data_IF_196386689252
#
_entry.id   IF_196386689252
#
_cell.length_a   1.000
_cell.length_b   1.000
_cell.length_c   1.000
_cell.angle_alpha   90.00
_cell.angle_beta   90.00
_cell.angle_gamma   90.00
#
_symmetry.space_group_name_H-M   'P 1'
#
loop_
_entity.id
_entity.type
_entity.pdbx_description
1 polymer ?
#
# COMPACT_ATOMS: atom_id res chain seq x y z
N UNK A 1 -10.90 -11.17 77.87
CA UNK A 1 -11.51 -10.92 77.17
C UNK A 1 -11.41 -9.45 76.67
N UNK A 2 -10.57 -8.28 77.26
CA UNK A 2 -10.26 -7.12 76.93
C UNK A 2 -8.72 -7.40 75.26
N UNK A 3 -7.64 -7.67 75.82
CA UNK A 3 -6.95 -8.09 74.54
C UNK A 3 -7.55 -9.02 73.70
N UNK A 4 -8.54 -9.55 74.00
CA UNK A 4 -9.16 -10.31 72.35
C UNK A 4 -10.30 -9.75 71.16
N UNK A 5 -10.52 -8.98 72.57
CA UNK A 5 -11.73 -8.01 71.49
C UNK A 5 -10.91 -6.21 70.92
N UNK A 6 -9.36 -6.45 71.71
CA UNK A 6 -8.25 -5.18 70.66
C UNK A 6 -7.62 -5.79 69.49
N UNK A 7 -7.80 -7.43 69.92
CA UNK A 7 -6.76 -7.91 68.62
C UNK A 7 -8.33 -8.27 67.65
N UNK A 8 -9.66 -8.26 67.75
CA UNK A 8 -10.60 -8.04 66.86
C UNK A 8 -10.57 -7.14 66.19
N UNK A 9 -10.39 -5.99 66.85
CA UNK A 9 -10.63 -4.63 66.16
C UNK A 9 -9.95 -4.09 65.39
N UNK A 10 -8.20 -4.47 65.88
CA UNK A 10 -7.33 -4.43 64.89
C UNK A 10 -7.04 -4.86 63.73
N UNK A 11 -7.48 -6.45 63.45
CA UNK A 11 -7.84 -6.86 62.51
C UNK A 11 -8.59 -6.59 61.15
N UNK A 12 -9.81 -6.11 62.02
CA UNK A 12 -10.65 -5.26 61.18
C UNK A 12 -10.50 -3.69 60.42
N UNK A 13 -9.70 -3.32 61.43
CA UNK A 13 -9.09 -2.22 60.70
C UNK A 13 -8.21 -2.22 59.70
N UNK A 14 -7.46 -3.01 59.65
CA UNK A 14 -6.26 -3.64 58.93
C UNK A 14 -6.79 -4.33 57.49
N UNK A 15 -8.10 -5.25 57.85
CA UNK A 15 -8.55 -5.12 56.36
C UNK A 15 -9.29 -4.08 55.99
N UNK A 16 -9.93 -3.36 56.60
CA UNK A 16 -10.43 -1.97 55.73
C UNK A 16 -8.98 -1.41 55.46
N UNK A 17 -8.37 -1.36 55.74
CA UNK A 17 -7.58 -0.48 55.37
C UNK A 17 -6.81 -1.11 53.58
N UNK A 18 -6.57 -2.70 54.55
CA UNK A 18 -6.25 -3.20 52.90
C UNK A 18 -7.16 -3.29 51.67
N UNK A 19 -8.78 -3.53 52.18
CA UNK A 19 -9.23 -3.28 51.07
C UNK A 19 -9.54 -1.67 50.24
N UNK A 20 -9.60 -0.85 51.46
CA UNK A 20 -9.43 0.89 50.63
C UNK A 20 -7.69 0.78 49.47
N UNK A 21 -7.02 -0.17 49.95
CA UNK A 21 -5.91 -0.21 48.79
C UNK A 21 -6.07 -0.87 47.54
N UNK A 22 -6.72 -2.08 47.85
CA UNK A 22 -6.36 -2.79 46.76
C UNK A 22 -7.53 -2.02 45.68
N UNK A 23 -8.64 -1.17 46.06
CA UNK A 23 -9.83 -0.35 45.67
C UNK A 23 -9.01 0.51 44.55
N UNK A 24 -8.07 1.47 45.73
CA UNK A 24 -7.60 2.41 45.07
C UNK A 24 -6.76 1.97 43.68
N UNK A 25 -5.86 1.12 43.98
CA UNK A 25 -5.20 0.41 42.61
C UNK A 25 -5.92 0.00 41.69
N UNK A 26 -7.24 -0.81 42.22
CA UNK A 26 -7.97 -0.99 41.16
C UNK A 26 -8.43 0.23 40.05
N UNK A 27 -9.10 1.12 41.01
CA UNK A 27 -9.13 3.00 40.53
C UNK A 27 -8.27 3.28 39.34
N UNK A 28 -7.07 3.19 40.01
CA UNK A 28 -5.14 3.83 39.14
C UNK A 28 -5.01 2.60 38.09
N UNK A 29 -5.51 1.60 37.78
CA UNK A 29 -5.32 0.69 36.91
C UNK A 29 -6.41 0.88 35.88
N UNK A 30 -7.74 1.09 36.49
CA UNK A 30 -8.78 1.67 35.25
C UNK A 30 -8.65 2.76 34.55
N UNK A 31 -7.91 3.58 35.47
CA UNK A 31 -7.82 5.02 34.53
C UNK A 31 -6.86 4.83 33.73
N UNK A 32 -5.54 4.16 33.89
CA UNK A 32 -4.64 4.07 33.18
C UNK A 32 -5.33 3.02 31.54
N UNK A 33 -6.26 2.13 32.16
CA UNK A 33 -6.88 1.12 30.63
C UNK A 33 -7.33 2.72 29.64
N UNK A 34 -8.17 3.11 30.36
CA UNK A 34 -9.54 3.92 29.73
C UNK A 34 -8.25 5.32 29.09
N UNK A 35 -7.19 5.42 29.76
CA UNK A 35 -6.48 6.71 28.96
C UNK A 35 -5.66 6.11 27.83
N UNK A 36 -5.19 4.79 28.03
CA UNK A 36 -4.38 3.97 26.87
C UNK A 36 -5.42 3.75 25.97
N UNK A 37 -6.95 3.13 26.30
CA UNK A 37 -7.78 2.99 25.01
C UNK A 37 -8.06 4.55 24.31
N UNK A 38 -8.16 5.49 24.85
CA UNK A 38 -8.54 7.14 24.15
C UNK A 38 -7.36 7.40 23.53
N UNK A 39 -6.02 6.92 24.08
CA UNK A 39 -4.91 7.57 23.57
C UNK A 39 -4.44 6.85 22.02
N UNK A 40 -4.80 5.03 22.07
CA UNK A 40 -4.52 4.52 20.90
C UNK A 40 -5.79 3.80 20.43
N UNK A 41 -7.29 5.43 20.66
CA UNK A 41 -8.38 4.97 19.52
C UNK A 41 -8.19 4.10 18.28
N UNK A 42 -7.51 5.16 17.92
CA UNK A 42 -7.53 5.04 15.93
C UNK A 42 -6.69 4.02 15.36
N UNK A 43 -5.45 3.78 16.25
CA UNK A 43 -4.67 2.39 16.19
C UNK A 43 -5.69 1.40 16.18
N UNK A 44 -6.56 0.97 18.00
CA UNK A 44 -7.40 0.41 17.57
C UNK A 44 -8.40 0.11 16.90
N UNK A 45 -9.09 0.99 16.22
CA UNK A 45 -10.17 0.92 15.64
C UNK A 45 -9.87 0.09 13.94
N UNK A 46 -8.60 0.91 13.73
CA UNK A 46 -7.96 0.19 12.55
C UNK A 46 -7.37 -0.83 12.84
N UNK A 47 -7.09 -1.69 13.43
CA UNK A 47 -6.52 -3.28 13.84
C UNK A 47 -8.18 -3.84 13.70
N UNK A 48 -8.95 -3.43 14.72
CA UNK A 48 -10.22 -3.90 14.78
C UNK A 48 -11.28 -4.14 13.24
N UNK A 49 -10.66 -3.17 12.48
CA UNK A 49 -11.20 -3.06 10.82
C UNK A 49 -10.76 -3.69 10.17
N UNK A 50 -9.52 -4.72 10.02
CA UNK A 50 -8.75 -5.56 9.63
C UNK A 50 -9.60 -7.04 10.02
N UNK A 51 -9.69 -7.18 8.26
CA UNK A 51 -10.96 -8.79 7.75
C UNK A 51 -10.03 -9.38 6.76
N UNK A 52 -9.80 -10.80 6.47
CA UNK A 52 -9.61 -11.98 6.02
C UNK A 52 -11.00 -11.84 5.08
N UNK A 53 -10.18 -11.42 3.46
CA UNK A 53 -11.37 -11.62 2.33
C UNK A 53 -11.31 -12.80 1.35
N UNK A 54 -10.29 -13.44 1.34
CA UNK A 54 -10.08 -14.58 0.68
C UNK A 54 -9.48 -15.52 1.86
N UNK A 55 -9.25 -16.59 0.74
CA UNK A 55 -8.81 -17.63 1.22
C UNK A 55 -6.98 -18.18 1.08
N UNK A 56 -6.35 -17.00 -0.03
CA UNK A 56 -5.12 -16.98 0.03
C UNK A 56 -4.47 -15.88 0.74
N UNK A 57 -4.91 -15.30 1.20
CA UNK A 57 -4.33 -14.09 2.29
C UNK A 57 -5.10 -12.56 2.24
N UNK A 58 -5.37 -12.46 1.37
CA UNK A 58 -5.99 -11.64 1.66
C UNK A 58 -7.23 -10.27 2.12
N UNK A 59 -6.37 -9.44 3.01
CA UNK A 59 -7.23 -8.68 3.81
C UNK A 59 -7.43 -7.06 3.17
N UNK A 60 -8.44 -6.67 4.30
CA UNK A 60 -9.01 -5.08 4.17
C UNK A 60 -8.86 -4.04 5.61
N UNK A 61 -8.43 -3.13 5.45
CA UNK A 61 -8.10 -2.72 6.24
C UNK A 61 -8.64 -1.12 6.63
N UNK A 62 -9.44 -0.64 7.02
CA UNK A 62 -9.27 1.16 7.10
C UNK A 62 -8.42 1.49 7.85
N UNK A 63 -7.58 2.76 7.64
CA UNK A 63 -6.52 3.09 8.72
C UNK A 63 -7.50 4.74 9.51
N UNK A 64 -7.21 4.46 10.19
CA UNK A 64 -8.04 5.69 11.20
C UNK A 64 -7.13 6.49 11.84
N UNK A 65 -7.31 7.91 11.25
CA UNK A 65 -6.44 9.56 11.90
C UNK A 65 -5.27 9.16 10.78
N UNK A 66 -4.59 10.06 11.67
CA UNK A 66 -3.19 10.57 10.61
C UNK A 66 -2.34 9.31 10.68
N UNK A 67 -1.66 8.87 9.94
CA UNK A 67 -0.33 8.44 9.97
C UNK A 67 1.19 8.89 10.03
N UNK A 68 0.80 10.07 9.99
CA UNK A 68 2.29 10.91 10.46
C UNK A 68 2.73 11.23 8.80
N UNK A 69 2.51 11.40 7.73
CA UNK A 69 3.39 11.09 6.61
C UNK A 69 3.92 12.67 6.55
N UNK A 70 2.70 14.16 6.73
CA UNK A 70 3.29 15.27 6.52
C UNK A 70 4.80 15.61 7.50
N UNK A 71 4.86 14.86 8.96
CA UNK A 71 6.21 14.71 9.72
C UNK A 71 7.27 14.22 8.90
N UNK A 72 6.80 12.52 8.10
CA UNK A 72 8.02 12.14 7.51
C UNK A 72 8.28 13.29 6.23
N UNK A 73 8.19 13.77 5.18
CA UNK A 73 8.39 14.41 3.95
C UNK A 73 8.41 15.68 4.90
N UNK A 74 8.81 16.33 5.92
CA UNK A 74 9.68 17.40 6.83
C UNK A 74 11.51 16.58 6.85
N UNK A 75 12.03 15.12 6.45
CA UNK A 75 12.85 14.50 7.38
C UNK A 75 13.80 13.30 6.27
N UNK A 76 12.22 13.03 5.37
CA UNK A 76 12.90 11.87 4.59
C UNK A 76 13.55 10.55 5.06
N UNK A 77 14.23 9.74 4.13
CA UNK A 77 15.05 8.26 4.40
C UNK A 77 15.72 8.13 3.37
N UNK A 78 17.17 8.09 4.13
CA UNK A 78 18.33 7.95 2.93
C UNK A 78 18.29 6.09 2.55
N UNK A 79 17.81 5.85 3.51
CA UNK A 79 17.72 3.95 3.46
C UNK A 79 16.93 3.66 4.12
N UNK A 80 16.47 2.17 3.55
CA UNK A 80 14.94 1.44 4.66
C UNK A 80 15.07 1.30 6.08
N UNK A 81 15.87 1.25 6.43
CA UNK A 81 16.59 1.45 8.23
C UNK A 81 15.65 3.01 8.73
N UNK A 82 15.86 3.62 7.59
CA UNK A 82 15.36 5.17 8.53
C UNK A 82 13.90 4.93 8.49
N UNK A 83 13.38 4.81 7.14
CA UNK A 83 11.85 4.26 7.07
C UNK A 83 11.40 3.37 8.15
N UNK A 84 12.41 2.25 8.64
CA UNK A 84 11.86 1.25 9.70
C UNK A 84 11.91 2.02 11.21
N UNK A 85 12.96 3.05 11.61
CA UNK A 85 13.23 3.92 12.78
C UNK A 85 11.76 4.65 12.82
N UNK A 86 11.64 5.40 11.39
CA UNK A 86 10.16 6.60 11.40
C UNK A 86 8.83 5.87 12.15
N UNK A 87 8.64 4.49 11.25
CA UNK A 87 7.50 3.93 11.37
C UNK A 87 7.21 2.96 12.96
N UNK A 88 8.70 2.31 12.88
CA UNK A 88 8.71 1.98 14.51
C UNK A 88 8.60 2.80 15.76
N UNK A 89 8.63 4.43 15.47
CA UNK A 89 8.62 5.20 16.33
C UNK A 89 7.37 5.58 16.23
N UNK A 90 6.57 6.19 15.08
CA UNK A 90 5.41 6.97 14.92
C UNK A 90 4.41 5.87 14.77
N UNK A 91 4.28 4.83 14.18
CA UNK A 91 3.17 4.29 13.84
C UNK A 91 2.83 3.17 15.21
N UNK A 92 4.61 2.20 15.21
CA UNK A 92 4.10 1.39 15.98
C UNK A 92 4.52 1.43 17.50
N UNK A 93 5.12 2.46 17.71
CA UNK A 93 4.78 2.87 19.03
C UNK A 93 6.16 2.41 19.75
N UNK A 94 6.90 2.04 19.16
CA UNK A 94 8.56 1.21 19.29
C UNK A 94 8.43 -0.10 19.44
N UNK A 95 7.31 -0.42 18.59
CA UNK A 95 7.56 -2.23 18.30
C UNK A 95 8.24 -1.98 16.73
N UNK A 96 9.24 -2.89 16.83
CA UNK A 96 10.51 -3.11 15.61
C UNK A 96 9.84 -3.80 14.72
N UNK A 97 9.95 -3.58 13.22
CA UNK A 97 9.46 -3.81 11.93
C UNK A 97 10.59 -3.77 11.50
N UNK A 98 10.82 -4.93 10.33
CA UNK A 98 12.06 -5.31 9.76
C UNK A 98 11.24 -5.42 8.36
N UNK A 99 11.19 -4.33 7.34
CA UNK A 99 11.41 -4.63 5.73
C UNK A 99 11.85 -5.21 4.58
N UNK A 100 11.11 -6.24 4.40
CA UNK A 100 12.17 -7.04 3.72
C UNK A 100 11.59 -6.84 2.19
N UNK A 101 12.70 -6.73 0.89
CA UNK A 101 12.27 -6.60 -0.58
C UNK A 101 12.85 -7.10 -1.22
N UNK A 102 12.24 -7.95 -2.10
CA UNK A 102 12.58 -8.86 -3.05
C UNK A 102 12.24 -8.63 -4.35
N UNK A 103 12.31 -8.54 -5.61
CA UNK A 103 11.84 -8.30 -7.38
C UNK A 103 11.21 -9.67 -7.65
N UNK A 104 10.29 -9.40 -8.44
CA UNK A 104 9.49 -9.80 -9.41
C UNK A 104 8.82 -9.51 -10.69
N UNK A 105 8.11 -9.98 -11.41
CA UNK A 105 7.12 -9.51 -12.51
C UNK A 105 6.00 -8.58 -11.51
N UNK A 106 5.61 -7.52 -12.85
CA UNK A 106 4.43 -6.82 -12.64
C UNK A 106 4.11 -6.39 -14.53
N UNK A 107 2.69 -6.03 -14.41
CA UNK A 107 2.15 -5.81 -15.58
C UNK A 107 1.33 -4.42 -15.10
N UNK A 108 1.26 -3.50 -15.94
CA UNK A 108 -0.20 -2.20 -15.83
C UNK A 108 -0.79 -1.94 -17.04
N UNK A 109 -1.61 -1.40 -16.97
CA UNK A 109 -1.79 -1.07 -18.53
C UNK A 109 -2.97 0.33 -17.67
N UNK A 110 -3.91 1.69 -18.91
CA UNK A 110 -4.61 2.42 -18.23
C UNK A 110 -5.40 2.29 -19.97
N UNK A 111 -6.92 2.07 -20.30
CA UNK A 111 -7.43 2.04 -21.14
C UNK A 111 -9.10 2.57 -20.53
N UNK A 112 -9.79 2.95 -21.91
CA UNK A 112 -11.02 3.34 -21.47
C UNK A 112 -12.31 1.96 -21.79
N UNK A 113 -13.10 2.17 -21.42
CA UNK A 113 -14.44 1.29 -21.31
C UNK A 113 -15.28 2.43 -23.25
N UNK A 114 -16.57 1.03 -22.91
CA UNK A 114 -17.33 1.82 -23.48
C UNK A 114 -17.99 3.19 -23.25
N UNK A 115 -18.74 3.41 -21.84
CA UNK A 115 -18.77 4.72 -21.35
C UNK A 115 -18.01 5.70 -21.37
N UNK A 116 -16.62 5.75 -21.59
CA UNK A 116 -15.46 6.54 -21.55
C UNK A 116 -15.07 6.24 -20.52
N UNK A 117 -14.95 5.53 -19.22
CA UNK A 117 -14.87 5.89 -18.17
C UNK A 117 -12.98 5.45 -18.20
N UNK A 118 -12.47 5.74 -17.65
CA UNK A 118 -10.52 5.50 -17.53
C UNK A 118 -10.83 4.01 -16.10
N UNK A 119 -9.94 3.32 -17.31
CA UNK A 119 -9.65 1.80 -16.27
C UNK A 119 -8.47 2.01 -16.16
N UNK A 120 -7.73 1.81 -14.60
CA UNK A 120 -6.23 1.19 -14.48
C UNK A 120 -6.22 0.10 -14.35
N UNK A 121 -5.86 -1.35 -14.66
CA UNK A 121 -5.20 -2.52 -14.33
C UNK A 121 -3.85 -2.67 -13.83
N UNK A 122 -3.75 -3.44 -13.10
CA UNK A 122 -2.69 -3.86 -12.57
C UNK A 122 -2.55 -5.12 -12.31
N UNK A 123 -1.30 -6.08 -12.32
CA UNK A 123 -0.91 -7.67 -11.71
C UNK A 123 0.48 -7.25 -10.75
N UNK A 124 0.58 -7.64 -9.46
CA UNK A 124 1.93 -8.29 -9.16
C UNK A 124 2.10 -9.30 -8.91
N UNK A 125 3.18 -9.91 -9.73
CA UNK A 125 3.75 -10.97 -9.36
C UNK A 125 4.98 -11.50 -8.62
N UNK A 126 4.86 -12.34 -8.05
CA UNK A 126 5.68 -12.50 -6.13
C UNK A 126 5.64 -13.81 -5.98
N UNK A 127 6.61 -14.13 -5.45
CA UNK A 127 6.70 -15.29 -4.43
C UNK A 127 5.48 -14.98 -3.53
N UNK A 128 4.78 -15.90 -3.00
CA UNK A 128 3.68 -15.58 -1.99
C UNK A 128 3.70 -14.45 -1.18
N UNK A 129 2.91 -13.34 -0.68
CA UNK A 129 2.80 -12.42 -0.25
C UNK A 129 1.19 -12.25 0.27
N UNK A 130 1.36 -12.19 1.26
CA UNK A 130 -0.19 -12.00 1.81
C UNK A 130 -0.71 -10.29 1.37
N UNK A 131 -1.71 -9.99 0.91
CA UNK A 131 -1.71 -8.87 0.40
C UNK A 131 -2.97 -8.09 1.47
N UNK A 132 -2.99 -6.58 1.27
CA UNK A 132 -3.54 -5.44 2.28
C UNK A 132 -4.85 -4.97 0.80
N UNK A 133 -5.73 -4.62 0.70
CA UNK A 133 -6.21 -3.31 0.56
C UNK A 133 -6.40 -2.55 2.10
N UNK A 134 -5.79 -1.53 1.71
CA UNK A 134 -6.31 -0.23 2.60
C UNK A 134 -6.80 0.97 2.05
N UNK A 135 -7.71 1.50 3.07
CA UNK A 135 -8.25 2.55 2.60
C UNK A 135 -7.58 3.80 3.61
N UNK A 136 -6.95 5.00 2.98
CA UNK A 136 -6.34 5.96 3.89
C UNK A 136 -7.34 7.05 3.72
N UNK A 137 -7.71 8.26 4.97
CA UNK A 137 -8.18 9.77 4.77
C UNK A 137 -7.25 10.38 5.75
N UNK A 138 -6.23 10.82 5.06
CA UNK A 138 -5.19 11.64 6.27
C UNK A 138 -5.87 12.75 6.05
N UNK A 139 -5.57 13.67 7.49
CA UNK A 139 -6.00 15.03 7.33
C UNK A 139 -5.60 16.29 6.13
N UNK A 140 -4.73 16.26 5.97
CA UNK A 140 -3.73 16.98 4.66
C UNK A 140 -3.25 15.94 3.69
N UNK A 141 -4.56 15.44 3.31
CA UNK A 141 -4.33 14.56 2.08
C UNK A 141 -5.41 14.04 1.37
N UNK A 142 -5.61 13.75 0.28
CA UNK A 142 -6.49 12.58 -0.29
C UNK A 142 -7.05 11.72 0.37
N UNK A 143 -8.25 10.74 0.74
CA UNK A 143 -8.75 9.95 0.91
C UNK A 143 -8.20 8.71 -0.44
N UNK A 144 -7.59 7.34 -0.28
CA UNK A 144 -7.40 6.65 -1.19
C UNK A 144 -7.42 5.26 -0.65
N UNK A 145 -7.80 4.69 -1.48
CA UNK A 145 -7.34 3.23 -1.55
C UNK A 145 -6.14 2.39 -2.48
N UNK A 146 -5.51 1.76 -1.77
CA UNK A 146 -4.02 1.15 -2.03
C UNK A 146 -3.94 -0.31 -1.33
N UNK A 147 -3.16 -1.30 -2.86
CA UNK A 147 -2.97 -2.69 -2.18
C UNK A 147 -1.48 -2.63 -1.66
N UNK A 148 -1.17 -3.13 -0.40
CA UNK A 148 -0.06 -3.59 0.13
C UNK A 148 0.55 -4.84 0.31
N UNK A 149 1.77 -5.45 0.25
CA UNK A 149 2.53 -5.89 -0.01
C UNK A 149 2.99 -6.67 1.65
N UNK A 150 1.98 -7.15 2.54
CA UNK A 150 2.30 -7.58 3.63
C UNK A 150 3.68 -8.15 4.05
N UNK A 151 3.83 -8.56 3.60
CA UNK A 151 5.75 -9.50 3.44
C UNK A 151 6.74 -8.39 3.85
N UNK A 152 6.46 -7.37 3.27
CA UNK A 152 7.70 -6.32 3.59
C UNK A 152 6.99 -5.56 4.96
N UNK A 153 6.02 -6.01 5.76
CA UNK A 153 5.81 -5.90 7.08
C UNK A 153 6.15 -7.03 8.07
N UNK A 154 6.55 -7.84 7.17
CA UNK A 154 7.12 -9.24 8.38
C UNK A 154 6.09 -10.30 8.11
N UNK A 155 5.06 -10.24 7.68
CA UNK A 155 3.88 -11.23 7.26
C UNK A 155 4.81 -12.50 6.34
N UNK A 156 3.90 -13.58 6.30
CA UNK A 156 4.33 -14.50 5.45
C UNK A 156 3.67 -15.60 5.89
N UNK A 157 3.29 -16.93 4.50
CA UNK A 157 2.64 -17.91 4.75
C UNK A 157 2.45 -18.60 6.05
N UNK A 158 3.28 -18.91 7.01
CA UNK A 158 3.61 -19.43 8.26
C UNK A 158 3.16 -17.99 9.54
N UNK A 159 3.23 -17.19 9.25
CA UNK A 159 2.81 -15.83 10.09
C UNK A 159 1.87 -15.34 9.57
N UNK A 160 0.60 -15.36 9.04
CA UNK A 160 -0.22 -14.29 8.76
C UNK A 160 -1.40 -13.82 9.74
N UNK A 161 -1.70 -12.40 9.43
CA UNK A 161 -2.78 -11.48 10.59
C UNK A 161 -3.69 -12.58 10.91
N UNK A 162 -3.76 -12.50 12.26
CA UNK A 162 -4.67 -13.34 12.75
C UNK A 162 -6.09 -13.15 13.54
N UNK A 163 -6.47 -12.07 13.36
CA UNK A 163 -6.81 -11.71 14.08
C UNK A 163 -7.28 -10.81 15.87
N UNK A 164 -5.75 -11.72 15.85
CA UNK A 164 -5.24 -10.70 17.54
C UNK A 164 -5.08 -9.37 17.02
N UNK A 165 -4.91 -8.28 18.35
CA UNK A 165 -4.47 -7.34 17.96
C UNK A 165 -2.28 -7.14 18.08
N UNK A 166 -2.20 -8.66 18.88
CA UNK A 166 -0.63 -8.44 18.48
C UNK A 166 -0.28 -8.99 17.29
N UNK A 167 -0.71 -9.78 17.16
CA UNK A 167 -0.49 -10.48 15.52
C UNK A 167 -0.58 -9.54 14.11
N UNK A 168 -1.63 -8.53 14.51
CA UNK A 168 -2.15 -8.13 13.77
C UNK A 168 -1.35 -6.36 13.88
N UNK A 169 -0.63 -6.51 14.65
CA UNK A 169 -0.29 -4.92 14.73
C UNK A 169 1.15 -3.93 13.90
N UNK A 170 1.52 -5.17 13.58
CA UNK A 170 2.38 -4.71 11.73
C UNK A 170 1.95 -4.15 11.05
N UNK A 171 0.76 -4.15 10.45
CA UNK A 171 -0.28 -3.94 9.78
C UNK A 171 -0.21 -2.73 9.76
N UNK A 172 -0.31 -1.62 11.08
CA UNK A 172 -0.15 -0.39 11.02
C UNK A 172 0.84 0.37 10.05
N UNK A 173 2.01 -0.48 9.60
CA UNK A 173 2.51 0.47 8.91
C UNK A 173 2.47 0.02 7.39
N UNK A 174 1.35 -0.03 7.01
CA UNK A 174 0.57 -0.43 5.64
C UNK A 174 0.39 0.83 4.67
N UNK A 175 0.16 2.08 5.60
CA UNK A 175 0.37 3.37 5.01
C UNK A 175 1.30 3.94 4.22
N UNK A 176 3.01 3.09 4.78
CA UNK A 176 3.75 3.58 4.09
C UNK A 176 4.44 2.50 3.08
N UNK A 177 3.77 1.45 2.93
CA UNK A 177 3.44 0.75 2.01
C UNK A 177 3.24 0.08 0.62
N UNK A 178 2.38 1.43 0.00
CA UNK A 178 1.75 0.93 -0.98
C UNK A 178 2.79 0.42 -2.63
N UNK A 179 1.90 -0.65 -2.97
CA UNK A 179 2.40 -1.00 -4.31
C UNK A 179 1.70 -0.73 -5.46
N UNK A 180 0.69 -0.12 -5.09
CA UNK A 180 -0.34 0.23 -6.55
C UNK A 180 -2.08 1.17 -5.49
N UNK A 181 -2.32 1.95 -5.99
CA UNK A 181 -3.15 2.67 -5.00
C UNK A 181 -4.11 4.00 -6.21
N UNK A 182 -5.22 4.12 -5.81
CA UNK A 182 -5.99 5.10 -6.64
C UNK A 182 -6.33 6.31 -5.54
N UNK A 183 -6.46 7.28 -5.51
CA UNK A 183 -7.24 8.69 -4.47
C UNK A 183 -8.65 8.83 -4.96
N UNK A 184 -8.75 9.45 -4.34
CA UNK A 184 -10.65 10.43 -4.33
C UNK A 184 -10.43 11.13 -5.75
N UNK A 185 -8.76 11.30 -6.09
CA UNK A 185 -9.20 12.63 -7.12
C UNK A 185 -9.61 11.53 -8.61
N UNK A 186 -9.41 10.62 -8.42
CA UNK A 186 -9.03 9.67 -9.68
C UNK A 186 -7.92 9.33 -10.30
N UNK A 187 -7.17 9.88 -9.35
CA UNK A 187 -5.11 9.57 -9.45
C UNK A 187 -4.76 8.27 -9.45
N UNK A 188 -4.53 7.61 -10.26
CA UNK A 188 -3.87 6.11 -10.14
C UNK A 188 -2.13 5.99 -10.29
N UNK A 189 -1.72 5.20 -9.01
CA UNK A 189 -0.51 4.76 -9.46
C UNK A 189 0.08 3.48 -9.52
N UNK A 190 1.09 3.14 -9.89
CA UNK A 190 1.72 1.53 -9.61
C UNK A 190 2.84 1.56 -9.78
N UNK A 191 4.09 0.77 -9.06
CA UNK A 191 5.11 0.53 -9.16
C UNK A 191 5.17 -0.66 -9.70
N UNK A 192 6.49 -0.92 -10.81
CA UNK A 192 6.81 -1.71 -11.39
C UNK A 192 8.24 -2.12 -11.51
N UNK A 193 8.73 -3.21 -11.06
CA UNK A 193 9.80 -3.47 -11.31
C UNK A 193 11.01 -3.19 -12.82
N UNK A 194 12.25 -2.83 -12.77
CA UNK A 194 12.71 -2.51 -14.27
C UNK A 194 14.45 -3.25 -13.80
N UNK A 195 14.84 -3.00 -14.24
CA UNK A 195 16.48 -2.89 -14.50
C UNK A 195 17.21 -1.99 -14.44
N UNK A 196 18.36 -1.12 -14.19
CA UNK A 196 19.44 -0.29 -14.46
C UNK A 196 18.69 1.02 -14.36
N UNK A 197 17.87 1.43 -13.10
CA UNK A 197 17.07 2.40 -13.02
C UNK A 197 18.33 3.50 -12.43
N UNK A 198 18.49 4.88 -13.16
CA UNK A 198 19.32 5.83 -12.07
C UNK A 198 18.31 7.18 -11.65
N UNK A 199 18.41 6.90 -10.54
CA UNK A 199 17.81 7.86 -10.39
C UNK A 199 18.64 9.19 -9.94
N UNK A 200 17.96 10.96 -10.13
CA UNK A 200 18.95 11.74 -9.95
C UNK A 200 18.90 12.22 -8.51
N UNK A 201 20.24 12.99 -7.85
CA UNK A 201 20.55 12.89 -6.61
C UNK A 201 20.71 14.80 -6.33
N UNK A 202 20.42 15.24 -5.68
CA UNK A 202 20.06 16.64 -5.22
C UNK A 202 20.52 17.05 -3.33
N UNK A 203 21.94 17.11 -3.13
CA UNK A 203 21.92 16.79 -1.49
C UNK A 203 21.06 17.96 -0.91
N UNK A 204 20.20 18.73 -1.43
CA UNK A 204 19.40 20.04 -0.95
C UNK A 204 17.68 19.40 -1.13
N UNK A 205 17.61 18.53 -1.39
CA UNK A 205 15.91 17.47 -1.40
C UNK A 205 16.36 16.65 -0.59
N UNK A 206 15.02 16.54 -0.07
CA UNK A 206 14.45 15.53 0.54
C UNK A 206 14.34 13.92 0.04
N UNK A 207 14.92 12.74 0.44
CA UNK A 207 14.96 11.78 0.11
C UNK A 207 13.70 10.73 0.53
N UNK A 208 13.19 10.18 -0.75
CA UNK A 208 11.53 9.08 -0.30
C UNK A 208 12.17 8.00 -1.29
N UNK A 209 11.88 6.96 -1.00
CA UNK A 209 12.25 5.29 -0.87
C UNK A 209 10.70 5.14 -2.34
N UNK A 210 11.09 4.25 -2.93
CA UNK A 210 9.60 3.63 -3.59
C UNK A 210 8.25 3.72 -3.29
N UNK A 211 8.19 3.38 -2.05
CA UNK A 211 6.86 2.92 -1.92
C UNK A 211 6.63 4.54 -0.60
N UNK A 212 7.04 5.38 -0.17
CA UNK A 212 6.78 6.60 0.05
C UNK A 212 6.87 7.61 -1.01
N UNK A 213 7.59 7.46 -2.22
CA UNK A 213 7.15 8.13 -3.13
C UNK A 213 5.74 8.13 -3.82
N UNK A 214 5.47 6.91 -3.71
CA UNK A 214 3.83 6.27 -4.21
C UNK A 214 2.99 7.22 -2.88
N UNK A 215 3.17 7.04 -1.48
CA UNK A 215 2.30 8.06 -0.66
C UNK A 215 2.77 9.57 -0.84
N UNK A 216 3.26 10.03 -1.78
CA UNK A 216 2.99 11.14 -1.75
C UNK A 216 2.04 11.40 -2.64
N UNK A 217 2.25 10.85 -3.66
CA UNK A 217 1.41 10.80 -4.96
C UNK A 217 0.12 10.97 -4.34
N UNK A 218 -0.26 9.65 -4.02
CA UNK A 218 -1.57 9.27 -3.28
C UNK A 218 -2.16 10.38 -2.49
N UNK A 219 -1.56 10.95 -1.73
CA UNK A 219 -2.26 11.93 -0.76
C UNK A 219 -2.00 13.25 -1.35
N UNK A 220 -1.06 13.74 -2.57
CA UNK A 220 -1.12 15.07 -2.27
C UNK A 220 -0.80 15.64 -4.03
N UNK A 221 -1.43 14.70 -4.73
CA UNK A 221 -1.31 14.43 -6.14
C UNK A 221 -2.75 14.47 -6.78
N UNK A 222 -3.75 15.19 -7.83
CA UNK A 222 -4.91 15.01 -7.93
C UNK A 222 -4.83 15.18 -9.23
N UNK A 223 -3.96 15.35 -10.51
CA UNK A 223 -3.54 15.17 -11.70
C UNK A 223 -2.05 14.56 -12.23
N UNK A 224 -2.00 13.43 -13.27
CA UNK A 224 -0.54 13.17 -13.64
C UNK A 224 0.73 14.13 -13.49
N UNK A 225 0.14 15.93 -14.06
CA UNK A 225 1.51 16.53 -13.91
C UNK A 225 1.80 16.95 -12.32
N UNK A 226 0.33 17.19 -11.42
CA UNK A 226 0.99 17.31 -9.97
C UNK A 226 1.65 16.64 -9.64
N UNK A 227 1.76 14.88 -9.99
CA UNK A 227 1.96 14.21 -9.51
C UNK A 227 3.73 14.09 -10.21
N UNK A 228 4.07 14.49 -11.27
CA UNK A 228 5.14 14.63 -12.02
C UNK A 228 5.93 15.79 -10.97
N UNK A 229 5.27 16.78 -10.54
CA UNK A 229 5.54 18.37 -10.28
C UNK A 229 6.68 17.70 -8.92
N UNK A 230 5.80 16.80 -8.31
CA UNK A 230 5.65 16.38 -6.62
C UNK A 230 6.96 15.39 -6.86
N UNK A 231 6.99 14.40 -7.77
CA UNK A 231 8.04 13.72 -7.74
C UNK A 231 9.90 14.19 -7.94
N UNK A 232 9.23 15.25 -8.73
CA UNK A 232 10.69 15.84 -8.85
C UNK A 232 11.24 16.94 -8.04
N UNK A 233 10.53 17.12 -6.62
CA UNK A 233 11.12 17.90 -5.48
C UNK A 233 11.95 17.01 -4.84
N UNK A 234 11.74 15.33 -5.00
CA UNK A 234 12.48 14.92 -4.17
C UNK A 234 13.44 13.62 -4.17
N UNK A 235 14.54 13.31 -3.79
CA UNK A 235 15.41 12.12 -4.28
C UNK A 235 14.78 10.88 -4.45
N UNK A 236 14.59 9.89 -5.25
CA UNK A 236 14.61 9.01 -5.17
C UNK A 236 15.62 7.77 -4.55
N UNK A 237 15.11 6.66 -3.69
CA UNK A 237 16.06 5.27 -4.20
C UNK A 237 15.04 4.71 -4.02
N UNK A 238 15.80 3.28 -4.30
CA UNK A 238 14.99 2.07 -4.67
C UNK A 238 14.97 1.40 -3.36
N UNK A 239 14.10 0.96 -2.62
CA UNK A 239 14.09 -0.12 -1.18
C UNK A 239 14.40 -1.46 -1.91
N UNK A 240 15.77 -1.88 -1.74
CA UNK A 240 16.41 -3.20 -1.17
C UNK A 240 17.17 -3.65 -2.49
N UNK A 241 17.56 -2.16 -3.35
CA UNK A 241 18.18 -2.21 -4.32
C UNK A 241 17.31 -3.11 -5.62
N UNK A 242 15.73 -2.48 -6.07
CA UNK A 242 15.38 -2.52 -6.66
C UNK A 242 14.55 -1.76 -7.28
N UNK A 243 15.19 -1.50 -8.53
CA UNK A 243 14.94 -0.62 -9.76
C UNK A 243 13.09 -0.63 -9.78
N UNK A 244 13.09 0.70 -9.75
CA UNK A 244 11.48 0.64 -10.50
C UNK A 244 11.06 1.84 -11.55
N UNK A 245 9.98 1.71 -11.98
CA UNK A 245 9.30 2.87 -12.38
C UNK A 245 8.11 2.63 -12.04
N UNK A 246 7.21 3.79 -12.21
CA UNK A 246 5.47 4.07 -11.87
C UNK A 246 5.05 4.60 -13.12
N UNK A 247 3.73 3.34 -13.33
CA UNK A 247 2.74 4.10 -14.39
C UNK A 247 1.96 4.99 -13.09
N UNK A 248 1.27 5.82 -13.94
CA UNK A 248 0.65 7.20 -13.20
C UNK A 248 -0.69 7.45 -14.48
N UNK A 249 -1.74 7.57 -13.68
CA UNK A 249 -2.83 7.74 -14.67
C UNK A 249 -4.29 8.93 -13.80
N UNK A 250 -4.65 9.79 -14.68
CA UNK A 250 -5.85 10.41 -13.85
C UNK A 250 -7.02 10.48 -14.86
N UNK A 251 -8.25 10.63 -13.57
CA UNK A 251 -9.40 10.55 -14.46
C UNK A 251 -9.66 11.64 -15.70
N UNK A 252 -8.86 12.17 -16.37
CA UNK A 252 -9.23 12.97 -17.68
C UNK A 252 -8.20 11.54 -18.65
N UNK A 253 -8.37 10.52 -18.43
CA UNK A 253 -7.23 9.68 -19.11
C UNK A 253 -6.09 9.70 -19.33
N UNK A 254 -5.44 10.90 -19.51
CA UNK A 254 -3.84 11.14 -19.18
C UNK A 254 -3.24 10.18 -18.54
N UNK A 255 -1.99 9.61 -18.90
CA UNK A 255 -1.49 8.48 -18.30
C UNK A 255 0.23 8.59 -18.82
N UNK A 256 0.96 8.33 -17.93
CA UNK A 256 2.46 8.45 -18.34
C UNK A 256 3.15 7.10 -17.32
N UNK A 257 4.32 6.78 -18.55
CA UNK A 257 5.31 5.82 -16.90
C UNK A 257 6.89 7.22 -16.88
N UNK A 258 6.75 7.16 -15.39
CA UNK A 258 7.72 8.04 -15.06
C UNK A 258 8.98 7.17 -14.72
N UNK A 259 10.10 6.91 -15.53
CA UNK A 259 11.34 6.66 -15.41
C UNK A 259 12.46 7.13 -15.07
N UNK A 260 13.36 6.76 -14.44
CA UNK A 260 14.74 7.63 -13.85
C UNK A 260 15.79 6.70 -14.94
N UNK A 261 16.49 7.55 -15.91
CA UNK A 261 17.19 7.28 -16.75
C UNK A 261 18.41 7.96 -16.70
N UNK A 262 19.69 7.65 -16.55
CA UNK A 262 21.14 8.40 -16.87
C UNK A 262 20.62 10.23 -15.50
N UNK A 263 20.62 9.33 -14.19
CA UNK A 263 19.93 10.66 -13.03
C UNK A 263 19.07 11.21 -13.80
N UNK A 264 18.36 11.05 -14.45
CA UNK A 264 17.15 12.57 -14.81
C UNK A 264 15.71 11.49 -15.16
N UNK A 265 14.59 12.33 -14.53
CA UNK A 265 13.11 11.88 -14.35
C UNK A 265 12.66 11.92 -15.71
N UNK A 266 12.63 11.02 -16.40
CA UNK A 266 12.16 10.51 -17.65
C UNK A 266 10.21 10.14 -17.83
N UNK A 267 9.76 10.93 -18.59
CA UNK A 267 8.36 10.76 -18.55
C UNK A 267 8.08 10.04 -20.15
N UNK A 268 7.34 9.23 -20.46
CA UNK A 268 7.20 8.61 -21.08
C UNK A 268 5.22 8.85 -21.07
N UNK A 269 4.86 9.37 -21.78
CA UNK A 269 3.21 9.67 -22.31
C UNK A 269 3.33 8.43 -23.11
N UNK A 270 2.37 8.55 -23.53
CA UNK A 270 1.34 7.60 -24.02
C UNK A 270 0.97 7.75 -25.83
N UNK A 271 1.24 7.28 -26.32
CA UNK A 271 1.15 7.62 -27.84
C UNK A 271 -0.12 7.59 -28.39
N UNK A 272 -1.01 6.35 -27.91
CA UNK A 272 -2.16 5.61 -28.30
C UNK A 272 -3.67 6.15 -26.81
N UNK A 273 -4.31 6.05 -26.86
CA UNK A 273 -5.65 6.35 -26.17
C UNK A 273 -5.43 4.97 -25.10
N UNK A 274 -4.36 4.23 -24.84
CA UNK A 274 -3.99 3.59 -23.78
C UNK A 274 -2.78 3.70 -23.57
N UNK A 275 -1.95 3.41 -22.01
CA UNK A 275 -1.04 3.16 -21.77
C UNK A 275 -0.52 1.27 -21.44
N UNK A 276 0.75 0.95 -21.60
CA UNK A 276 0.80 -0.37 -20.91
C UNK A 276 2.35 -0.40 -20.46
N UNK A 277 2.65 -0.50 -19.06
CA UNK A 277 3.61 -0.69 -18.60
C UNK A 277 4.28 -1.85 -18.02
N UNK A 278 5.94 -2.56 -18.29
CA UNK A 278 5.87 -3.91 -18.16
C UNK A 278 6.81 -4.06 -17.32
N UNK A 279 8.15 -4.89 -17.24
CA UNK A 279 9.21 -4.77 -16.58
C UNK A 279 10.81 -4.32 -17.23
N UNK A 280 10.51 -3.75 -18.28
CA UNK A 280 11.62 -2.94 -18.88
C UNK A 280 11.44 -1.20 -19.26
N UNK A 281 12.69 -0.34 -18.88
CA UNK A 281 12.81 1.01 -19.17
C UNK A 281 11.91 1.18 -21.06
N UNK A 282 10.87 1.87 -20.72
CA UNK A 282 10.37 2.39 -22.14
C UNK A 282 10.79 3.99 -22.72
N UNK A 283 11.63 4.29 -21.90
CA UNK A 283 12.56 5.60 -22.52
C UNK A 283 13.02 5.53 -23.76
N UNK A 284 12.82 6.99 -24.64
CA UNK A 284 13.68 7.01 -26.01
C UNK A 284 13.63 5.69 -26.65
N UNK A 285 13.40 4.79 -26.26
CA UNK A 285 13.04 3.23 -27.19
C UNK A 285 14.10 2.35 -26.51
N UNK A 286 15.14 2.59 -25.11
CA UNK A 286 15.78 1.66 -24.45
C UNK A 286 14.68 1.28 -24.06
N UNK A 287 14.49 -0.32 -25.10
CA UNK A 287 14.14 -1.29 -24.51
C UNK A 287 15.42 -2.67 -23.22
N UNK A 288 15.68 -2.40 -21.97
CA UNK A 288 16.68 -2.61 -21.41
C UNK A 288 15.48 -3.91 -20.55
N UNK A 289 16.05 -5.24 -20.91
CA UNK A 289 15.04 -6.59 -20.81
C UNK A 289 14.73 -7.10 -21.66
N UNK A 290 14.83 -6.59 -23.11
CA UNK A 290 14.39 -6.93 -24.34
C UNK A 290 14.31 -8.63 -24.65
N UNK A 291 13.12 -9.39 -24.87
CA UNK A 291 13.68 -10.42 -25.09
C UNK A 291 13.07 -11.40 -24.01
N UNK A 292 12.31 -11.03 -22.73
CA UNK A 292 11.81 -11.80 -21.59
C UNK A 292 10.15 -11.73 -21.58
N UNK A 293 9.92 -12.59 -20.40
CA UNK A 293 8.43 -13.16 -20.37
C UNK A 293 7.90 -11.77 -20.58
N UNK A 294 8.59 -9.99 -20.04
CA UNK A 294 7.85 -8.88 -19.54
C UNK A 294 7.39 -8.78 -21.10
N UNK A 295 7.72 -8.65 -22.26
CA UNK A 295 7.83 -8.43 -23.06
C UNK A 295 6.32 -9.64 -23.92
N UNK A 296 6.42 -10.58 -24.00
CA UNK A 296 5.31 -11.22 -23.65
C UNK A 296 3.68 -11.21 -23.35
N UNK A 297 3.90 -10.34 -21.97
CA UNK A 297 2.83 -10.12 -21.60
C UNK A 297 2.58 -8.77 -21.67
N UNK A 298 3.74 -7.89 -22.19
CA UNK A 298 3.42 -6.57 -22.74
C UNK A 298 2.56 -6.71 -23.61
N UNK A 299 2.79 -7.68 -25.44
CA UNK A 299 2.81 -7.61 -26.16
C UNK A 299 1.17 -8.50 -26.30
N UNK A 300 1.24 -9.39 -25.19
CA UNK A 300 -0.57 -9.63 -25.05
C UNK A 300 -1.80 -8.37 -24.67
N UNK A 301 -1.15 -7.49 -23.81
CA UNK A 301 -2.25 -6.44 -23.34
C UNK A 301 -2.08 -6.15 -24.59
N UNK A 302 -1.21 -5.94 -25.50
CA UNK A 302 -1.65 -4.46 -26.43
C UNK A 302 -2.40 -5.12 -27.52
N UNK A 303 -2.08 -6.45 -27.58
CA UNK A 303 -2.81 -7.58 -28.84
C UNK A 303 -4.51 -7.21 -28.05
N UNK A 304 -4.92 -7.34 -26.85
CA UNK A 304 -5.75 -7.60 -26.20
C UNK A 304 -6.69 -6.08 -26.84
N UNK A 305 -6.04 -5.07 -26.29
CA UNK A 305 -6.63 -3.71 -26.16
C UNK A 305 -7.04 -3.18 -27.66
N UNK A 306 -5.75 -3.60 -29.05
CA UNK A 306 -5.98 -3.71 -30.02
C UNK A 306 -6.99 -4.20 -30.76
N UNK A 307 -7.22 -5.49 -30.24
CA UNK A 307 -8.53 -6.61 -31.38
C UNK A 307 -9.60 -5.60 -30.58
N UNK A 308 -9.66 -5.23 -29.72
CA UNK A 308 -11.12 -4.56 -29.13
C UNK A 308 -10.88 -3.14 -29.55
N UNK A 309 -10.28 -2.36 -30.48
CA UNK A 309 -10.18 -1.08 -30.62
C UNK A 309 -10.07 -0.07 -29.66
N UNK A 310 -8.88 -0.38 -29.06
CA UNK A 310 -8.92 0.34 -27.79
C UNK A 310 -9.47 0.40 -26.53
N UNK A 311 -10.89 -0.11 -26.35
CA UNK A 311 -11.49 0.13 -25.26
C UNK A 311 -11.50 -1.92 -24.83
N UNK A 312 -11.59 -1.85 -23.51
CA UNK A 312 -11.96 -3.10 -22.81
C UNK A 312 -12.88 -2.15 -21.40
N UNK A 313 -14.04 -3.37 -21.77
CA UNK A 313 -15.03 -3.71 -20.34
C UNK A 313 -14.42 -3.87 -19.33
N UNK A 314 -15.05 -3.91 -18.21
CA UNK A 314 -14.10 -3.76 -16.47
C UNK A 314 -13.80 -5.76 -16.75
N UNK A 315 -14.79 -6.58 -17.21
CA UNK A 315 -14.83 -7.80 -17.24
C UNK A 315 -13.71 -8.47 -18.14
N UNK A 316 -13.51 -7.61 -19.53
CA UNK A 316 -12.57 -8.35 -19.96
C UNK A 316 -10.70 -8.02 -19.91
N UNK A 317 -11.38 -6.40 -18.67
CA UNK A 317 -10.16 -6.03 -18.21
C UNK A 317 -9.19 -6.90 -17.40
N UNK A 318 -10.41 -7.68 -16.53
CA UNK A 318 -9.86 -8.89 -15.27
C UNK A 318 -9.56 -9.85 -15.79
N UNK A 319 -10.57 -10.22 -16.62
CA UNK A 319 -10.01 -11.71 -17.36
C UNK A 319 -7.96 -11.64 -18.07
N UNK A 320 -8.35 -9.98 -18.75
CA UNK A 320 -6.79 -10.05 -19.51
C UNK A 320 -6.05 -10.06 -18.25
N UNK A 321 -6.05 -9.23 -17.12
CA UNK A 321 -5.42 -9.06 -16.25
C UNK A 321 -4.72 -10.98 -15.54
N UNK A 322 -6.05 -11.78 -15.41
CA UNK A 322 -6.01 -13.38 -14.83
C UNK A 322 -4.71 -14.15 -15.98
N UNK A 323 -5.16 -13.53 -17.01
CA UNK A 323 -4.42 -14.20 -18.38
C UNK A 323 -2.87 -14.05 -18.50
N UNK A 324 -2.51 -12.42 -17.91
CA UNK A 324 -0.96 -12.37 -18.16
C UNK A 324 -0.09 -12.52 -16.79
N UNK A 325 -0.81 -12.72 -16.03
CA UNK A 325 0.31 -13.07 -14.37
C UNK A 325 1.06 -14.21 -14.49
N UNK A 326 2.06 -13.85 -14.32
CA UNK A 326 3.36 -15.47 -14.46
C UNK A 326 2.68 -16.35 -13.99
N UNK A 327 2.59 -17.47 -14.42
CA UNK A 327 2.93 -18.78 -14.19
C UNK A 327 4.65 -19.54 -14.87
N UNK A 328 5.24 -19.95 -13.93
CA UNK A 328 5.98 -20.63 -14.40
C UNK A 328 6.20 -22.07 -14.91
N UNK A 329 4.96 -22.76 -14.77
CA UNK A 329 4.72 -24.04 -15.27
C UNK A 329 4.32 -25.23 -13.92
N UNK A 330 4.69 -24.55 -12.47
CA UNK A 330 4.52 -24.79 -11.33
C UNK A 330 4.07 -24.41 -10.49
N UNK A 331 4.49 -23.11 -10.24
CA UNK A 331 3.94 -21.90 -9.23
C UNK A 331 3.07 -20.68 -9.87
N UNK A 332 1.87 -20.07 -9.56
CA UNK A 332 1.49 -19.18 -9.57
C UNK A 332 2.09 -17.90 -9.19
N UNK A 333 2.61 -17.30 -9.66
CA UNK A 333 2.98 -15.58 -9.36
C UNK A 333 2.62 -14.53 -9.01
N UNK A 334 1.56 -15.08 -9.21
CA UNK A 334 -0.03 -13.49 -9.62
C UNK A 334 0.01 -13.60 -8.15
N UNK A 335 0.40 -12.54 -7.25
CA UNK A 335 -0.60 -12.63 -5.55
C UNK A 335 -1.43 -11.77 -6.01
N UNK A 336 -1.91 -10.47 -6.79
CA UNK A 336 -3.09 -10.11 -6.43
C UNK A 336 -3.07 -9.62 -8.45
N UNK A 337 -4.36 -9.11 -8.60
CA UNK A 337 -5.28 -8.20 -9.55
C UNK A 337 -5.72 -7.50 -9.21
N UNK A 338 -5.63 -6.15 -9.38
CA UNK A 338 -6.31 -4.92 -8.87
C UNK A 338 -7.23 -3.92 -10.47
N UNK A 339 -7.92 -4.02 -10.32
CA UNK A 339 -8.56 -2.98 -11.60
C UNK A 339 -9.38 -1.80 -10.91
N UNK A 340 -8.82 -0.87 -11.30
CA UNK A 340 -9.39 0.35 -10.41
C UNK A 340 -10.12 1.41 -11.77
N UNK A 341 -11.12 1.72 -11.79
CA UNK A 341 -11.97 2.78 -12.54
C UNK A 341 -12.06 4.11 -11.99
N UNK A 342 -11.05 4.74 -12.44
CA UNK A 342 -10.82 6.55 -12.00
C UNK A 342 -11.65 7.39 -11.91
N UNK A 343 -12.73 6.98 -12.82
CA UNK A 343 -14.00 7.90 -13.11
C UNK A 343 -15.24 7.90 -12.04
N UNK A 344 -15.27 6.70 -11.57
CA UNK A 344 -16.19 6.04 -10.87
C UNK A 344 -15.82 6.18 -9.12
N UNK A 345 -14.55 5.69 -9.01
CA UNK A 345 -14.00 4.98 -7.82
C UNK A 345 -14.09 3.91 -7.79
N UNK A 346 -15.28 3.18 -8.21
CA UNK A 346 -15.37 1.68 -8.51
C UNK A 346 -14.07 0.78 -8.59
N UNK A 347 -13.54 -0.57 -8.06
CA UNK A 347 -12.99 -1.15 -8.14
C UNK A 347 -12.94 -2.75 -7.85
N UNK A 348 -12.40 -3.65 -8.36
CA UNK A 348 -12.09 -4.87 -8.60
C UNK A 348 -10.61 -5.09 -8.15
N UNK A 349 -10.62 -6.33 -7.01
CA UNK A 349 -9.16 -7.01 -7.10
C UNK A 349 -9.65 -8.35 -6.88
N UNK A 350 -8.32 -9.26 -7.03
CA UNK A 350 -8.62 -10.53 -7.23
C UNK A 350 -7.31 -11.50 -6.82
N UNK A 351 -6.93 -11.96 -5.97
CA UNK A 351 -6.39 -12.88 -5.67
C UNK A 351 -5.56 -14.24 -6.43
N UNK A 352 -4.54 -14.55 -6.69
CA UNK A 352 -4.06 -16.18 -7.47
C UNK A 352 -4.58 -16.50 -8.69
N UNK A 353 -4.48 -15.67 -9.50
CA UNK A 353 -5.39 -15.90 -11.03
C UNK A 353 -6.76 -16.37 -10.67
N UNK A 354 -7.46 -16.01 -9.94
CA UNK A 354 -8.84 -16.33 -9.43
C UNK A 354 -9.45 -15.43 -9.75
N UNK A 355 -10.16 -15.00 -11.29
CA UNK A 355 -11.02 -14.11 -11.60
C UNK A 355 -12.72 -14.24 -11.16
N UNK A 356 -12.34 -15.77 -10.65
CA UNK A 356 -14.12 -16.30 -10.06
C UNK A 356 -14.37 -15.80 -8.76
N UNK A 357 -13.30 -15.00 -7.73
CA UNK A 357 -13.53 -14.93 -7.02
C UNK A 357 -13.30 -13.19 -6.57
N UNK A 358 -13.65 -12.40 -7.30
CA UNK A 358 -13.99 -10.93 -7.62
C UNK A 358 -14.24 -10.42 -5.93
N UNK A 359 -13.18 -9.49 -5.71
CA UNK A 359 -13.68 -8.65 -4.27
C UNK A 359 -14.16 -7.39 -4.93
N UNK A 360 -15.37 -6.60 -4.94
CA UNK A 360 -15.67 -5.33 -5.58
C UNK A 360 -14.98 -4.13 -4.44
N UNK A 361 -15.06 -3.81 -4.44
CA UNK A 361 -14.84 -1.91 -3.70
C UNK A 361 -15.11 -0.66 -4.31
N UNK A 362 -15.07 0.07 -3.25
CA UNK A 362 -15.50 1.61 -4.02
C UNK A 362 -14.94 2.78 -2.85
N UNK A 363 -14.18 3.39 -3.26
CA UNK A 363 -13.66 4.85 -2.88
C UNK A 363 -14.57 5.96 -3.51
N UNK A 364 -15.20 6.90 -2.20
CA UNK A 364 -16.51 7.54 -2.42
C UNK A 364 -15.45 9.13 -3.29
N UNK A 365 -15.48 9.04 -4.36
CA UNK A 365 -15.21 10.35 -4.98
C UNK A 365 -15.26 11.59 -4.72
N UNK A 366 -14.38 12.45 -4.35
CA UNK A 366 -15.14 14.02 -3.86
C UNK A 366 -14.50 14.39 -5.34
N UNK A 367 -16.03 14.79 -6.51
CA UNK A 367 -16.10 15.64 -7.65
C UNK A 367 -16.12 16.90 -7.22
#
# INVERSE_FOLDING_TARGET
>A
NKLKLWSEVNMKQKKKIVLRVIVGIGIALLIIIIAALVLFRNELRSLMSLKKVDDYGMYQMTYYGDYGFDDFLEIGAENDADIEAFVTKKLLKGLPINLGVTGDGCTAFVVKNENGDILFGRNFDYLYAPSLQLYTAPNNGYASVSTVNLSFAGYSEDNLPSGSLFDDFLTLAAPFLPFDGMNEKGLAIATLSVLEAEAPYNPDNITLNTTTAMRLVLDKAATVEEAIELLKQYNIYFSGGIDCHYLIADASGHSVIVEYVNQELCVVEAEDEYQIASNFIAYDGLNIGEGGTEFERYDKVQNAIEANNGILEEGQAVQLLADVGIFDGNIDKLQWSVLYNLTTGYGEIFANRNANNIIGFNLDMDN
#
